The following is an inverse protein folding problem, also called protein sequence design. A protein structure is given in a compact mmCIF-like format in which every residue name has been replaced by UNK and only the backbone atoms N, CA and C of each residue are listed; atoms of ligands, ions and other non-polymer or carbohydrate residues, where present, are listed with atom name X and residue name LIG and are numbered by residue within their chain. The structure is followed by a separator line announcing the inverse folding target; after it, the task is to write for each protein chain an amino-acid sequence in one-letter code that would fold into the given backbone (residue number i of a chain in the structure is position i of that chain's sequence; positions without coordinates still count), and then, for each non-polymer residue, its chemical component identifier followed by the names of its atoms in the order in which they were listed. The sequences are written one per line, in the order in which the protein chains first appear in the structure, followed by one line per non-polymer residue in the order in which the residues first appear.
data_IF_092756495982
#
_entry.id   IF_092756495982
#
_cell.length_a   1.000
_cell.length_b   1.000
_cell.length_c   1.000
_cell.angle_alpha   90.00
_cell.angle_beta   90.00
_cell.angle_gamma   90.00
#
_symmetry.space_group_name_H-M   'P 1'
#
loop_
_entity.id
_entity.type
_entity.pdbx_description
1 polymer ?
#
# COMPACT_ATOMS: atom_id res chain seq x y z
N UNK A 1 -16.00 39.46 65.78
CA UNK A 1 -17.28 39.70 64.96
C UNK A 1 -16.84 39.79 63.18
N UNK A 2 -15.67 39.85 63.10
CA UNK A 2 -15.38 38.52 62.38
C UNK A 2 -15.40 39.08 60.63
N UNK A 3 -14.88 38.89 59.66
CA UNK A 3 -13.52 37.78 59.34
C UNK A 3 -13.23 38.55 57.90
N UNK A 4 -12.15 39.43 57.44
CA UNK A 4 -11.03 38.35 57.29
C UNK A 4 -10.47 38.28 55.41
N UNK A 5 -9.89 39.26 55.06
CA UNK A 5 -9.58 39.56 53.67
C UNK A 5 -8.92 38.50 52.86
N UNK A 6 -9.16 37.97 51.38
CA UNK A 6 -8.41 37.72 50.92
C UNK A 6 -8.55 37.90 49.16
N UNK A 7 -8.27 39.35 48.17
CA UNK A 7 -7.60 39.00 47.20
C UNK A 7 -7.60 38.58 46.15
N UNK A 8 -8.07 39.29 44.65
CA UNK A 8 -7.59 38.58 43.19
C UNK A 8 -8.81 38.40 42.27
N UNK A 9 -8.90 39.64 41.72
CA UNK A 9 -9.31 39.33 39.60
C UNK A 9 -10.40 39.35 39.06
N UNK A 10 -11.37 40.73 39.35
CA UNK A 10 -12.17 40.52 38.89
C UNK A 10 -11.96 40.35 36.86
N UNK A 11 -11.62 39.21 36.59
CA UNK A 11 -11.83 38.95 35.22
C UNK A 11 -13.23 39.90 34.85
N UNK A 12 -13.19 40.42 33.66
CA UNK A 12 -14.71 40.80 32.85
C UNK A 12 -15.04 39.76 32.25
N UNK A 13 -16.21 38.91 32.66
CA UNK A 13 -16.87 37.50 31.79
C UNK A 13 -17.73 38.60 30.79
N UNK A 14 -17.02 38.99 29.36
CA UNK A 14 -17.48 39.13 28.42
C UNK A 14 -18.69 37.68 28.13
N UNK A 15 -19.70 38.59 27.59
CA UNK A 15 -21.02 37.67 27.45
C UNK A 15 -20.22 36.16 26.02
N UNK A 16 -19.11 36.25 25.82
CA UNK A 16 -18.66 35.33 24.48
C UNK A 16 -18.75 33.66 25.63
N UNK A 17 -18.33 33.50 26.83
CA UNK A 17 -18.10 32.31 28.06
C UNK A 17 -19.24 31.61 28.16
N UNK A 18 -20.67 32.39 27.89
CA UNK A 18 -21.38 31.38 28.20
C UNK A 18 -22.08 31.14 26.94
N UNK A 19 -21.88 31.20 25.26
CA UNK A 19 -22.12 31.03 24.63
C UNK A 19 -20.97 29.56 24.13
N UNK A 20 -19.71 30.05 24.17
CA UNK A 20 -18.55 28.76 24.37
C UNK A 20 -18.95 27.70 25.53
N UNK A 21 -19.51 27.72 26.33
CA UNK A 21 -20.06 26.75 27.46
C UNK A 21 -20.98 25.76 26.99
N UNK A 22 -21.93 26.24 26.58
CA UNK A 22 -22.94 25.89 25.30
C UNK A 22 -23.04 24.87 24.17
N UNK A 23 -21.51 25.67 23.25
CA UNK A 23 -21.60 24.97 22.35
C UNK A 23 -20.67 24.23 22.63
N UNK A 24 -19.47 24.09 23.79
CA UNK A 24 -18.96 22.68 24.44
C UNK A 24 -19.54 21.42 24.69
N UNK A 25 -20.66 21.71 25.27
CA UNK A 25 -21.72 21.33 25.86
C UNK A 25 -22.44 19.93 24.43
N UNK A 26 -22.87 20.96 23.53
CA UNK A 26 -23.25 20.83 21.64
C UNK A 26 -22.30 19.46 21.12
N UNK A 27 -20.60 19.94 21.46
CA UNK A 27 -19.73 19.12 20.44
C UNK A 27 -19.73 17.71 21.35
N UNK A 28 -19.60 17.40 22.55
CA UNK A 28 -19.62 16.47 23.48
C UNK A 28 -21.04 15.37 23.17
N UNK A 29 -22.36 15.82 22.91
CA UNK A 29 -23.40 14.82 22.60
C UNK A 29 -23.51 14.18 21.35
N UNK A 30 -22.99 14.43 20.66
CA UNK A 30 -22.36 13.27 19.13
C UNK A 30 -22.37 12.15 19.81
N UNK A 31 -23.18 11.28 20.97
CA UNK A 31 -23.12 9.96 20.91
C UNK A 31 -22.18 9.29 19.55
N UNK A 32 -20.92 8.54 20.13
CA UNK A 32 -20.33 7.84 18.76
C UNK A 32 -21.21 6.96 18.49
N UNK A 33 -22.38 7.36 18.00
CA UNK A 33 -23.46 6.16 17.66
C UNK A 33 -22.48 4.96 16.42
N UNK A 34 -22.46 3.60 16.61
CA UNK A 34 -22.07 2.87 15.98
C UNK A 34 -21.72 2.55 14.67
N UNK A 35 -20.69 2.82 13.43
CA UNK A 35 -20.41 3.10 12.91
C UNK A 35 -19.78 1.97 11.65
N UNK A 36 -20.47 1.76 10.42
CA UNK A 36 -19.91 0.76 9.88
C UNK A 36 -18.71 0.58 9.47
N UNK A 37 -18.24 -0.43 11.07
CA UNK A 37 -16.88 -1.10 10.55
C UNK A 37 -15.66 -1.68 9.39
N UNK A 38 -17.33 -1.98 8.26
CA UNK A 38 -16.29 -2.37 6.73
C UNK A 38 -17.44 -2.38 6.12
N UNK A 39 -16.73 -2.41 4.44
CA UNK A 39 -17.50 -2.00 3.28
C UNK A 39 -16.76 -2.05 1.94
N UNK A 40 -17.13 -3.16 1.31
CA UNK A 40 -16.69 -3.48 -0.15
C UNK A 40 -17.31 -2.88 -1.03
N UNK A 41 -18.18 -2.07 -1.03
CA UNK A 41 -19.62 -1.85 -2.01
C UNK A 41 -19.00 -1.15 -3.35
N UNK A 42 -17.98 -0.41 -3.16
CA UNK A 42 -17.64 0.31 -4.03
C UNK A 42 -15.99 -0.01 -4.51
N UNK A 43 -15.63 -1.11 -3.92
CA UNK A 43 -14.13 -1.61 -4.16
C UNK A 43 -13.91 -2.09 -5.89
N UNK A 44 -15.03 -2.88 -6.26
CA UNK A 44 -15.32 -3.41 -8.09
C UNK A 44 -15.48 -2.70 -8.84
N UNK A 45 -16.14 -1.54 -8.56
CA UNK A 45 -16.43 -0.67 -9.42
C UNK A 45 -15.15 0.33 -9.83
N UNK A 46 -14.43 0.64 -8.47
CA UNK A 46 -13.38 1.47 -8.74
C UNK A 46 -12.09 0.63 -9.54
N UNK A 47 -12.37 -0.79 -8.98
CA UNK A 47 -11.21 -1.63 -10.45
C UNK A 47 -11.34 -1.75 -11.34
N UNK A 48 -12.90 -1.91 -11.63
CA UNK A 48 -13.58 -1.85 -13.14
C UNK A 48 -13.40 -0.61 -14.03
N UNK A 49 -12.94 0.74 -13.40
CA UNK A 49 -12.87 2.25 -13.92
C UNK A 49 -11.84 2.03 -14.52
N UNK A 50 -10.86 1.25 -14.33
CA UNK A 50 -9.01 1.36 -14.67
C UNK A 50 -9.09 -0.17 -15.44
N UNK A 51 -9.89 -0.90 -15.16
CA UNK A 51 -9.87 -2.01 -15.67
C UNK A 51 -9.36 -3.51 -15.00
N UNK A 52 -9.65 -4.43 -14.64
CA UNK A 52 -8.64 -5.18 -13.82
C UNK A 52 -7.76 -6.38 -14.92
N UNK A 53 -6.49 -5.72 -14.98
CA UNK A 53 -5.63 -6.01 -16.35
C UNK A 53 -4.87 -7.77 -16.19
N UNK A 54 -4.99 -8.28 -16.57
CA UNK A 54 -3.67 -9.69 -16.20
C UNK A 54 -2.43 -9.43 -16.32
N UNK A 55 -1.33 -9.75 -15.91
CA UNK A 55 -0.40 -9.50 -15.76
C UNK A 55 0.50 -9.99 -17.39
N UNK A 56 1.29 -9.41 -18.09
CA UNK A 56 2.06 -9.39 -19.52
C UNK A 56 2.98 -10.85 -19.65
N UNK A 57 2.46 -12.18 -20.19
CA UNK A 57 3.07 -12.81 -20.23
C UNK A 57 3.76 -13.18 -22.11
N UNK A 58 5.60 -13.04 -21.31
CA UNK A 58 6.87 -13.06 -22.00
C UNK A 58 6.64 -14.56 -22.58
N UNK A 59 7.28 -14.66 -23.99
CA UNK A 59 7.75 -15.70 -24.45
C UNK A 59 8.84 -16.29 -23.98
N UNK A 60 9.71 -14.99 -22.77
CA UNK A 60 11.03 -15.88 -21.81
C UNK A 60 11.01 -15.17 -20.59
N UNK A 61 10.84 -16.57 -19.82
CA UNK A 61 10.71 -15.71 -18.17
C UNK A 61 11.76 -15.97 -17.79
N UNK A 62 12.08 -14.74 -16.55
CA UNK A 62 13.36 -14.79 -16.38
C UNK A 62 13.84 -16.58 -15.74
N UNK A 63 14.89 -16.82 -15.20
CA UNK A 63 15.53 -18.19 -14.81
C UNK A 63 15.51 -17.99 -13.17
N UNK A 64 15.09 -17.15 -12.17
CA UNK A 64 15.21 -16.68 -10.71
C UNK A 64 14.77 -17.16 -9.91
N UNK A 65 15.27 -18.02 -9.25
CA UNK A 65 14.88 -19.45 -8.16
C UNK A 65 14.73 -20.45 -8.87
N UNK A 66 15.24 -20.76 -9.87
CA UNK A 66 15.48 -22.34 -10.25
C UNK A 66 17.04 -22.71 -9.76
N UNK A 67 16.91 -24.20 -9.39
CA UNK A 67 17.73 -24.74 -8.80
C UNK A 67 19.59 -24.28 -9.69
N UNK A 68 20.17 -23.76 -8.55
CA UNK A 68 21.65 -23.18 -8.94
C UNK A 68 22.89 -24.36 -9.46
N UNK A 69 21.98 -25.58 -9.23
CA UNK A 69 23.34 -26.65 -9.85
C UNK A 69 22.31 -26.49 -10.97
N UNK A 70 21.37 -27.10 -11.76
CA UNK A 70 20.82 -27.01 -13.02
C UNK A 70 21.55 -25.75 -13.37
N UNK A 71 21.19 -24.29 -12.80
CA UNK A 71 21.73 -23.22 -14.05
C UNK A 71 23.43 -23.32 -14.20
N UNK A 72 24.12 -23.73 -12.97
CA UNK A 72 25.72 -23.46 -13.57
C UNK A 72 25.64 -24.38 -14.82
N UNK A 73 25.29 -25.87 -14.66
CA UNK A 73 25.32 -26.52 -15.76
C UNK A 73 25.00 -26.38 -17.59
N UNK A 74 23.35 -25.74 -17.14
CA UNK A 74 23.20 -24.38 -18.36
C UNK A 74 23.95 -23.52 -18.66
N UNK A 75 24.77 -22.76 -17.75
CA UNK A 75 25.76 -22.00 -18.42
C UNK A 75 26.45 -22.14 -19.07
N UNK A 76 27.33 -23.48 -18.28
CA UNK A 76 28.27 -23.99 -19.04
C UNK A 76 28.31 -24.96 -20.43
N UNK A 77 26.98 -25.58 -20.30
CA UNK A 77 26.94 -25.92 -22.32
C UNK A 77 26.56 -24.77 -22.94
N UNK A 78 25.52 -23.41 -22.51
CA UNK A 78 25.31 -22.59 -23.50
C UNK A 78 26.82 -22.10 -23.83
N UNK A 79 27.79 -21.98 -23.06
CA UNK A 79 29.14 -21.62 -23.43
C UNK A 79 29.89 -21.99 -24.42
N UNK A 80 29.84 -23.55 -24.02
CA UNK A 80 30.42 -24.36 -25.16
C UNK A 80 29.98 -24.69 -25.89
N UNK A 81 28.82 -24.59 -26.26
CA UNK A 81 27.79 -24.94 -27.69
C UNK A 81 28.23 -23.74 -29.28
N UNK A 82 29.12 -22.68 -28.60
CA UNK A 82 29.56 -22.16 -29.84
C UNK A 82 30.89 -22.63 -30.55
N UNK A 83 31.38 -23.55 -29.97
CA UNK A 83 32.55 -24.29 -30.35
C UNK A 83 32.31 -25.31 -31.37
N UNK A 84 31.08 -26.38 -31.08
CA UNK A 84 30.89 -27.08 -31.24
C UNK A 84 29.96 -26.76 -33.16
N UNK A 85 29.08 -25.31 -33.24
CA UNK A 85 27.89 -24.56 -34.04
C UNK A 85 28.73 -25.28 -35.71
N UNK A 86 30.22 -25.08 -36.10
CA UNK A 86 31.11 -25.41 -37.14
C UNK A 86 30.95 -26.96 -37.12
N UNK A 87 31.11 -27.58 -36.53
CA UNK A 87 30.45 -29.41 -36.92
C UNK A 87 28.74 -29.39 -37.08
N UNK A 88 28.23 -28.70 -36.45
CA UNK A 88 26.94 -28.87 -36.20
C UNK A 88 26.47 -28.35 -37.92
N UNK A 89 27.05 -27.24 -38.18
CA UNK A 89 26.42 -26.58 -39.67
C UNK A 89 27.34 -27.74 -40.47
N UNK A 90 28.06 -27.84 -40.95
CA UNK A 90 28.54 -28.68 -41.71
C UNK A 90 27.68 -30.08 -41.91
N UNK A 91 27.76 -30.53 -41.12
CA UNK A 91 26.36 -31.45 -41.01
C UNK A 91 24.83 -31.03 -41.47
N UNK A 92 24.70 -29.90 -40.75
CA UNK A 92 23.40 -29.48 -41.77
C UNK A 92 23.40 -28.99 -43.03
N UNK A 93 23.94 -29.02 -43.46
CA UNK A 93 24.80 -28.75 -44.87
C UNK A 93 25.06 -29.74 -45.83
N UNK A 94 25.12 -30.78 -45.18
CA UNK A 94 25.02 -32.72 -45.58
C UNK A 94 24.12 -33.17 -45.85
N UNK A 95 22.67 -32.52 -45.33
CA UNK A 95 21.66 -32.83 -45.16
C UNK A 95 20.74 -32.41 -46.11
#
# INVERSE_FOLDING_TARGET
MDEEEMQVGGEQCTSENRAARVEVQRLTSINMAKSKNHTTHNQSRKAHRNGIKKPRSNRYESLKGVDPKFLRNMRFAKKHNKKGMKAAQKAAQAK
#
